data_IF_221837153639
#
_entry.id   IF_221837153639
#
_cell.length_a   1.000
_cell.length_b   1.000
_cell.length_c   1.000
_cell.angle_alpha   90.00
_cell.angle_beta   90.00
_cell.angle_gamma   90.00
#
_symmetry.space_group_name_H-M   'P 1'
#
loop_
_entity.id
_entity.type
_entity.pdbx_description
1 polymer ?
#
# COMPACT_ATOMS: atom_id res chain seq x y z
N UNK A 1 5.38 2.84 -22.96
CA UNK A 1 5.36 4.22 -21.96
C UNK A 1 4.01 3.38 -20.59
N UNK A 2 4.10 3.07 -20.25
CA UNK A 2 2.95 2.35 -20.03
C UNK A 2 2.90 2.52 -18.38
N UNK A 3 3.92 3.84 -17.72
CA UNK A 3 3.59 4.18 -16.86
C UNK A 3 2.70 5.29 -16.14
N UNK A 4 1.69 5.25 -17.10
CA UNK A 4 0.77 6.10 -16.86
C UNK A 4 -0.81 5.41 -17.09
N UNK A 5 -0.33 3.74 -17.06
CA UNK A 5 -1.83 3.27 -17.14
C UNK A 5 -2.50 3.15 -16.01
N UNK A 6 -3.88 3.79 -15.93
CA UNK A 6 -4.76 3.90 -14.82
C UNK A 6 -4.78 2.08 -13.86
N UNK A 7 -4.59 1.25 -14.49
CA UNK A 7 -4.48 0.01 -13.93
C UNK A 7 -2.84 0.06 -12.94
N UNK A 8 -2.00 0.16 -13.34
CA UNK A 8 -0.82 0.33 -11.95
C UNK A 8 -1.16 0.81 -11.01
N UNK A 9 -1.59 2.36 -11.22
CA UNK A 9 -1.95 3.26 -10.07
C UNK A 9 -3.30 2.70 -9.22
N UNK A 10 -3.94 2.11 -9.90
CA UNK A 10 -5.37 1.10 -9.22
C UNK A 10 -4.96 0.37 -8.84
N UNK A 11 -3.99 -0.92 -8.76
CA UNK A 11 -2.97 -2.05 -8.69
C UNK A 11 -2.24 -1.16 -7.11
N UNK A 12 -1.09 -0.33 -7.33
CA UNK A 12 -0.75 0.43 -6.75
C UNK A 12 -1.40 0.91 -5.20
N UNK A 13 -2.43 1.51 -5.55
CA UNK A 13 -3.45 2.57 -4.68
C UNK A 13 -4.05 1.31 -3.86
N UNK A 14 -4.69 0.27 -4.03
CA UNK A 14 -5.02 -0.90 -3.62
C UNK A 14 -4.39 -1.20 -2.42
N UNK A 15 -2.88 -1.70 -2.58
CA UNK A 15 -1.98 -2.01 -1.96
C UNK A 15 -1.41 -0.72 -0.75
N UNK A 16 -1.68 0.03 -0.89
CA UNK A 16 -1.28 1.50 0.05
C UNK A 16 -2.48 1.54 0.36
N UNK A 17 -3.99 1.39 0.20
CA UNK A 17 -4.86 1.94 1.23
C UNK A 17 -4.87 0.26 2.15
N UNK A 18 -5.29 -0.98 1.54
CA UNK A 18 -4.61 -1.99 2.27
C UNK A 18 -4.00 -1.43 3.53
N UNK A 19 -2.63 -1.95 3.06
CA UNK A 19 -1.81 -1.28 4.24
C UNK A 19 -2.17 -0.28 5.00
N UNK A 20 -2.95 0.65 4.70
CA UNK A 20 -2.82 1.36 5.62
C UNK A 20 -4.18 0.74 6.75
N UNK A 21 -5.04 0.87 5.77
CA UNK A 21 -6.17 0.04 6.80
C UNK A 21 -5.46 -1.06 7.97
N UNK A 22 -4.91 -1.41 7.34
CA UNK A 22 -3.84 -2.87 8.06
C UNK A 22 -3.41 -2.43 9.68
N UNK A 23 -2.47 -1.22 9.08
CA UNK A 23 -1.47 -0.85 10.05
C UNK A 23 -2.46 0.34 11.17
N UNK A 24 -3.58 0.64 10.43
CA UNK A 24 -4.43 1.84 11.13
C UNK A 24 -5.02 0.57 12.42
N UNK A 25 -5.45 -0.73 11.91
CA UNK A 25 -6.41 -1.53 12.89
C UNK A 25 -5.32 -2.20 13.63
N UNK A 26 -3.81 -2.04 13.35
CA UNK A 26 -2.95 -2.72 14.21
C UNK A 26 -2.52 -2.06 15.25
N UNK A 27 -2.07 -0.59 15.21
CA UNK A 27 -2.06 0.49 16.02
C UNK A 27 -3.06 1.10 17.45
N UNK A 28 -4.43 0.19 16.48
CA UNK A 28 -6.01 0.33 17.70
C UNK A 28 -5.69 -0.45 18.60
N UNK A 29 -5.28 -1.77 18.19
CA UNK A 29 -5.13 -3.19 18.79
C UNK A 29 -4.58 -2.62 20.16
N UNK A 30 -3.23 -2.02 19.81
CA UNK A 30 -2.06 -2.42 20.98
C UNK A 30 -2.65 -1.83 22.38
N UNK A 31 -3.21 -1.17 22.58
CA UNK A 31 -3.48 -0.83 23.96
C UNK A 31 -4.33 0.21 24.29
N UNK A 32 -5.31 0.27 23.49
CA UNK A 32 -6.28 1.32 23.92
C UNK A 32 -7.97 0.01 23.94
N UNK A 33 -8.66 0.29 24.74
CA UNK A 33 -9.60 -0.46 25.61
C UNK A 33 -10.83 0.02 24.65
N UNK A 34 -10.93 1.56 24.92
CA UNK A 34 -11.97 2.23 24.40
C UNK A 34 -11.68 3.66 23.28
N UNK A 35 -12.90 3.50 22.29
CA UNK A 35 -12.79 4.38 21.24
C UNK A 35 -11.70 5.81 21.59
N UNK A 36 -12.15 6.22 22.42
CA UNK A 36 -11.85 7.39 22.98
C UNK A 36 -10.56 7.44 23.66
N UNK A 37 -9.81 6.72 24.21
CA UNK A 37 -8.74 6.75 24.87
C UNK A 37 -7.17 6.60 23.49
N UNK A 38 -8.01 5.55 22.32
CA UNK A 38 -7.39 5.89 20.62
C UNK A 38 -6.61 6.74 20.90
N UNK A 39 -4.86 6.87 20.92
CA UNK A 39 -4.58 8.11 19.93
C UNK A 39 -4.67 8.26 18.40
N UNK A 40 -5.62 8.65 18.47
CA UNK A 40 -6.23 9.08 16.64
C UNK A 40 -5.07 9.80 16.18
N UNK A 41 -4.37 10.66 16.55
CA UNK A 41 -3.43 11.14 15.57
C UNK A 41 -2.15 10.31 15.26
N UNK A 42 -1.99 9.13 16.21
CA UNK A 42 -0.64 8.48 16.42
C UNK A 42 -1.02 7.38 15.24
N UNK A 43 -2.27 6.97 15.37
CA UNK A 43 -3.02 6.00 14.62
C UNK A 43 -2.93 6.42 12.79
N UNK A 44 -3.31 7.55 12.48
CA UNK A 44 -3.44 8.35 11.33
C UNK A 44 -1.83 8.26 10.96
N UNK A 45 -0.87 9.16 11.79
CA UNK A 45 0.77 8.74 11.79
C UNK A 45 1.30 7.97 10.97
N UNK A 46 0.85 6.70 11.80
CA UNK A 46 1.42 5.69 11.69
C UNK A 46 1.19 4.51 10.43
N UNK A 47 0.13 4.82 10.08
CA UNK A 47 -0.84 3.96 8.84
C UNK A 47 -0.92 5.04 7.77
N UNK A 48 -0.81 6.38 8.07
CA UNK A 48 -0.42 7.31 6.54
C UNK A 48 1.11 6.86 6.27
N UNK A 49 2.11 6.85 6.86
CA UNK A 49 3.49 6.65 6.88
C UNK A 49 3.59 5.10 5.91
N UNK A 50 2.70 3.86 6.73
CA UNK A 50 2.81 2.33 6.04
C UNK A 50 2.33 2.93 4.61
N UNK A 51 1.17 3.46 4.32
CA UNK A 51 0.58 3.25 3.19
C UNK A 51 1.39 3.82 2.14
N UNK A 52 2.22 5.57 2.48
CA UNK A 52 2.97 5.91 1.64
C UNK A 52 3.85 5.45 1.27
N UNK A 53 4.53 4.24 2.37
CA UNK A 53 5.87 3.68 1.63
C UNK A 53 5.78 2.43 1.08
N UNK A 54 4.30 1.69 1.05
CA UNK A 54 3.20 0.54 0.35
C UNK A 54 3.60 1.42 -0.94
N UNK A 55 3.11 2.82 -1.51
CA UNK A 55 2.89 3.17 -2.57
C UNK A 55 4.41 3.15 -3.27
N UNK A 56 5.18 3.91 -2.56
CA UNK A 56 6.77 4.42 -2.82
C UNK A 56 7.14 3.19 -3.03
N UNK A 57 6.83 1.75 -2.50
CA UNK A 57 7.88 0.59 -3.01
C UNK A 57 7.51 0.07 -4.30
N UNK A 58 5.57 0.15 -4.38
CA UNK A 58 4.76 0.03 -5.74
C UNK A 58 5.55 0.56 -7.26
N UNK A 59 6.52 2.09 -6.31
CA UNK A 59 6.93 2.83 -7.62
C UNK A 59 8.35 2.21 -7.69
N UNK A 60 8.62 1.90 -6.93
CA UNK A 60 10.64 1.63 -7.16
C UNK A 60 10.41 0.25 -7.31
N UNK A 61 9.39 -0.76 -6.76
CA UNK A 61 9.96 -1.80 -7.66
C UNK A 61 9.48 -2.14 -9.24
N UNK A 62 8.99 -1.06 -9.58
CA UNK A 62 9.10 -1.34 -11.05
C UNK A 62 10.43 -1.32 -12.14
N UNK A 63 11.31 -2.30 -11.64
CA UNK A 63 12.38 -2.43 -12.29
C UNK A 63 12.21 -3.91 -12.86
N UNK A 64 11.08 -4.65 -12.62
CA UNK A 64 11.23 -6.01 -13.24
C UNK A 64 10.19 -5.82 -14.17
N UNK A 65 10.20 -5.64 -15.38
CA UNK A 65 9.54 -6.04 -16.45
C UNK A 65 9.89 -7.45 -16.72
N UNK A 66 10.07 -8.63 -16.07
CA UNK A 66 10.69 -9.80 -17.47
C UNK A 66 9.65 -9.70 -18.13
N UNK A 67 9.88 -9.46 -19.61
CA UNK A 67 8.94 -9.15 -20.68
C UNK A 67 7.83 -10.12 -21.44
N UNK A 68 7.12 -9.81 -21.53
CA UNK A 68 6.38 -10.41 -22.57
C UNK A 68 7.18 -11.04 -23.79
N UNK A 69 7.78 -11.90 -23.50
CA UNK A 69 8.16 -12.78 -24.53
C UNK A 69 8.11 -14.77 -23.49
N UNK A 70 6.95 -15.25 -24.11
CA UNK A 70 6.27 -16.31 -23.92
C UNK A 70 5.27 -16.56 -24.19
N UNK A 71 3.89 -16.18 -24.75
CA UNK A 71 3.18 -16.70 -25.57
C UNK A 71 3.15 -16.24 -26.93
N UNK A 72 3.78 -17.32 -27.62
CA UNK A 72 3.60 -17.89 -28.80
C UNK A 72 5.30 -18.72 -29.06
N UNK A 73 4.84 -19.94 -29.14
CA UNK A 73 5.75 -21.42 -29.48
C UNK A 73 5.34 -21.99 -28.10
N UNK A 74 5.50 -23.01 -28.20
CA UNK A 74 5.02 -24.24 -29.71
C UNK A 74 3.91 -24.80 -29.20
#
# INVERSE_FOLDING_TARGET
MDYLTKDFWIYAGERAIKTFAQTAVAVIGTGAIGIIDVDWAGVVSASTLAGVVSLLTSVYSHERTPGKRAQGGS
#
